data_IF_550465585406
#
_entry.id   IF_550465585406
#
_cell.length_a   1.000
_cell.length_b   1.000
_cell.length_c   1.000
_cell.angle_alpha   90.00
_cell.angle_beta   90.00
_cell.angle_gamma   90.00
#
_symmetry.space_group_name_H-M   'P 1'
#
loop_
_entity.id
_entity.type
_entity.pdbx_description
1 polymer ?
#
# COMPACT_ATOMS: atom_id res chain seq x y z
N UNK A 1 -3.30 13.67 20.92
CA UNK A 1 -4.26 13.06 19.93
C UNK A 1 -4.41 11.86 20.56
N UNK A 2 -4.97 11.76 21.36
CA UNK A 2 -5.40 10.09 21.82
C UNK A 2 -6.36 9.50 20.65
N UNK A 3 -6.20 8.81 19.87
CA UNK A 3 -6.84 7.79 19.02
C UNK A 3 -7.09 6.54 19.66
N UNK A 4 -8.24 6.24 20.46
CA UNK A 4 -8.42 4.99 20.59
C UNK A 4 -7.82 3.78 19.64
N UNK A 5 -7.42 2.86 20.13
CA UNK A 5 -6.07 1.92 20.08
C UNK A 5 -6.50 1.08 19.00
N UNK A 6 -8.02 0.72 19.37
CA UNK A 6 -9.17 -0.42 18.73
C UNK A 6 -9.23 -0.06 17.24
N UNK A 7 -9.60 1.15 16.79
CA UNK A 7 -10.15 1.52 15.58
C UNK A 7 -8.51 1.21 14.28
N UNK A 8 -7.86 0.61 14.53
CA UNK A 8 -6.92 0.61 13.59
C UNK A 8 -6.51 -0.66 13.20
N UNK A 9 -7.24 -1.74 14.19
CA UNK A 9 -7.21 -3.42 14.05
C UNK A 9 -7.68 -4.18 13.21
N UNK A 10 -8.65 -3.71 12.32
CA UNK A 10 -9.60 -4.38 11.75
C UNK A 10 -8.85 -4.57 10.25
N UNK A 11 -8.48 -6.28 9.66
CA UNK A 11 -8.18 -6.38 8.70
C UNK A 11 -9.12 -6.72 7.75
N UNK A 12 -9.28 -6.12 6.30
CA UNK A 12 -10.15 -6.62 5.65
C UNK A 12 -9.03 -7.74 4.91
N UNK A 13 -9.14 -8.83 4.41
CA UNK A 13 -9.10 -9.94 3.13
C UNK A 13 -9.43 -10.22 2.07
N UNK A 14 -8.75 -9.67 0.77
CA UNK A 14 -8.50 -9.91 -0.50
C UNK A 14 -8.80 -10.90 -0.67
N UNK A 15 -10.14 -11.46 -1.52
CA UNK A 15 -10.52 -12.85 -2.01
C UNK A 15 -9.19 -12.99 -3.21
N UNK A 16 -8.80 -13.94 -2.90
CA UNK A 16 -7.72 -14.74 -3.74
C UNK A 16 -7.92 -14.30 -5.86
N UNK A 17 -8.91 -14.48 -5.85
CA UNK A 17 -9.19 -14.14 -7.18
C UNK A 17 -9.35 -12.73 -7.43
N UNK A 18 -9.13 -12.10 -6.56
CA UNK A 18 -9.28 -10.52 -6.78
C UNK A 18 -7.87 -9.46 -7.03
N UNK A 19 -7.92 -8.83 -7.91
CA UNK A 19 -6.85 -8.27 -8.15
C UNK A 19 -7.09 -6.53 -8.14
N UNK A 20 -6.63 -5.83 -7.12
CA UNK A 20 -6.08 -4.47 -6.77
C UNK A 20 -5.31 -3.39 -8.03
N UNK A 21 -6.21 -3.14 -9.03
CA UNK A 21 -5.63 -1.97 -9.63
C UNK A 21 -5.74 -0.92 -9.98
N UNK A 22 -4.43 -0.16 -9.74
CA UNK A 22 -4.45 1.70 -10.28
C UNK A 22 -3.46 2.08 -10.95
N UNK A 23 -3.73 3.46 -11.86
CA UNK A 23 -2.79 4.10 -12.23
C UNK A 23 -2.88 5.50 -11.04
N UNK A 24 -1.37 5.60 -12.00
CA UNK A 24 -1.15 7.68 -11.47
C UNK A 24 -0.62 7.80 -12.55
N UNK A 25 -0.45 9.49 -12.11
CA UNK A 25 0.36 10.74 -12.98
C UNK A 25 1.69 10.31 -12.52
N UNK A 26 2.58 10.97 -12.93
CA UNK A 26 3.68 11.56 -12.18
C UNK A 26 4.19 11.65 -11.22
N UNK A 27 2.90 12.48 -10.34
CA UNK A 27 3.14 13.09 -9.36
C UNK A 27 2.35 11.98 -8.34
N UNK A 28 2.23 11.16 -8.63
CA UNK A 28 1.40 9.75 -8.16
C UNK A 28 -0.15 9.94 -7.62
N UNK A 29 -0.85 11.08 -8.25
CA UNK A 29 -2.08 11.05 -8.18
C UNK A 29 -2.93 9.70 -9.34
N UNK A 30 -3.88 9.50 -8.56
CA UNK A 30 -4.39 8.32 -8.98
C UNK A 30 -5.05 8.84 -9.88
N UNK A 31 -4.84 8.53 -11.44
CA UNK A 31 -5.97 8.42 -12.81
C UNK A 31 -7.04 7.56 -13.45
N UNK A 32 -6.66 6.21 -12.36
CA UNK A 32 -7.32 5.40 -12.63
C UNK A 32 -7.17 4.46 -11.18
N UNK A 33 -8.69 3.65 -10.69
CA UNK A 33 -8.83 2.72 -9.88
C UNK A 33 -10.10 1.48 -10.68
N UNK A 34 -10.01 0.17 -10.39
CA UNK A 34 -10.71 -0.66 -10.62
C UNK A 34 -11.83 -0.58 -9.22
N UNK A 35 -13.11 -1.79 -9.78
CA UNK A 35 -14.01 -1.68 -8.86
C UNK A 35 -13.28 -2.17 -7.36
N UNK A 36 -12.82 -3.13 -7.10
CA UNK A 36 -11.93 -3.89 -6.13
C UNK A 36 -11.36 -3.02 -5.50
N UNK A 37 -10.58 -2.09 -6.18
CA UNK A 37 -10.07 -1.36 -5.46
C UNK A 37 -10.58 -0.05 -4.50
N UNK A 38 -11.22 0.33 -5.15
CA UNK A 38 -12.90 0.93 -4.44
C UNK A 38 -13.54 0.23 -3.02
N UNK A 39 -13.89 -0.26 -3.22
CA UNK A 39 -14.47 -1.57 -2.03
C UNK A 39 -13.42 -2.13 -1.29
N UNK A 40 -12.37 -2.56 -1.18
CA UNK A 40 -11.44 -3.14 -0.44
C UNK A 40 -10.65 -1.58 0.05
N UNK A 41 -10.28 -0.47 -0.42
CA UNK A 41 -10.00 0.50 0.18
C UNK A 41 -11.21 1.41 1.05
N UNK A 42 -12.37 0.70 0.99
CA UNK A 42 -13.25 2.03 1.43
C UNK A 42 -13.84 2.87 0.82
N UNK A 43 -12.76 3.60 -0.16
CA UNK A 43 -13.59 4.97 -0.92
C UNK A 43 -13.97 4.64 -1.83
N UNK A 44 -14.53 5.54 -2.56
CA UNK A 44 -15.76 5.43 -3.88
C UNK A 44 -15.17 5.51 -5.23
N UNK A 45 -15.04 5.44 -6.21
CA UNK A 45 -13.84 5.59 -7.06
C UNK A 45 -13.89 7.25 -7.44
N UNK A 46 -14.46 8.22 -7.32
CA UNK A 46 -14.67 9.00 -7.61
C UNK A 46 -13.84 10.05 -6.27
N UNK A 47 -13.97 9.41 -5.38
CA UNK A 47 -13.10 10.04 -4.01
C UNK A 47 -11.55 9.85 -4.30
N UNK A 48 -11.01 8.28 -5.06
CA UNK A 48 -10.38 7.63 -5.58
C UNK A 48 -9.31 8.50 -6.51
N UNK A 49 -10.11 9.30 -7.86
CA UNK A 49 -9.89 9.82 -9.02
C UNK A 49 -8.98 10.78 -8.21
N UNK A 50 -7.80 11.56 -9.16
CA UNK A 50 -7.03 13.01 -8.56
C UNK A 50 -6.45 12.81 -7.13
N UNK A 51 -6.62 11.69 -6.31
CA UNK A 51 -6.26 12.29 -5.30
C UNK A 51 -4.32 11.45 -5.27
N UNK A 52 -3.73 11.85 -4.30
CA UNK A 52 -2.25 11.02 -4.08
C UNK A 52 -2.95 10.33 -3.74
N UNK A 53 -1.70 8.81 -4.28
CA UNK A 53 -1.87 7.19 -3.64
C UNK A 53 -2.19 7.30 -2.42
N UNK A 54 -0.67 8.52 -1.41
CA UNK A 54 -0.63 8.94 -0.08
C UNK A 54 -1.62 8.46 1.00
N UNK A 55 -3.41 8.86 0.39
CA UNK A 55 -4.12 8.72 1.39
C UNK A 55 -4.74 7.07 1.63
N UNK A 56 -3.67 5.93 0.86
CA UNK A 56 -3.79 4.20 1.58
C UNK A 56 -2.29 4.32 2.65
N UNK A 57 -1.56 5.36 2.52
CA UNK A 57 -0.77 5.18 3.79
C UNK A 57 -1.02 4.76 4.71
N UNK A 58 -0.42 3.63 5.13
CA UNK A 58 -0.73 3.35 6.56
C UNK A 58 0.25 3.63 7.34
N UNK A 59 0.71 4.15 8.86
CA UNK A 59 1.17 5.20 9.34
C UNK A 59 2.22 3.62 9.97
N UNK A 60 2.36 2.62 9.96
CA UNK A 60 2.98 1.52 10.61
C UNK A 60 4.27 0.87 8.96
N UNK A 61 3.65 1.46 7.85
CA UNK A 61 4.56 1.64 7.23
C UNK A 61 5.99 2.39 7.06
N UNK A 62 7.20 1.49 7.16
CA UNK A 62 8.94 2.60 7.14
C UNK A 62 8.58 2.99 5.97
N UNK A 63 9.22 4.57 6.12
CA UNK A 63 9.30 5.38 5.55
C UNK A 63 10.65 4.69 4.03
N UNK A 64 11.68 3.89 5.07
CA UNK A 64 12.77 3.15 4.40
C UNK A 64 12.13 2.30 2.79
N UNK A 65 10.41 1.84 3.07
CA UNK A 65 10.08 1.24 1.34
C UNK A 65 10.13 1.93 0.69
N UNK A 66 9.43 2.91 1.02
CA UNK A 66 8.58 4.25 -0.18
C UNK A 66 9.80 4.48 -0.70
N UNK A 67 10.93 5.10 0.44
CA UNK A 67 12.44 5.14 -0.04
C UNK A 67 12.95 4.16 -1.30
N UNK A 68 12.74 3.22 -1.05
CA UNK A 68 13.20 2.38 -1.71
C UNK A 68 12.52 1.86 -3.45
N UNK A 69 11.21 1.77 -2.94
CA UNK A 69 10.00 1.99 -4.25
C UNK A 69 10.33 2.93 -5.08
N UNK A 70 10.45 4.43 -4.71
CA UNK A 70 11.10 5.29 -5.45
C UNK A 70 12.29 5.76 -6.24
N UNK A 71 13.46 4.86 -5.39
CA UNK A 71 14.70 4.72 -6.09
C UNK A 71 14.39 3.34 -6.98
N UNK A 72 13.94 2.21 -7.02
CA UNK A 72 13.87 1.35 -7.49
C UNK A 72 13.02 1.62 -8.99
N UNK A 73 11.98 2.33 -8.80
CA UNK A 73 11.42 3.20 -10.16
C UNK A 73 12.15 3.69 -11.17
N UNK A 74 13.11 4.64 -10.63
CA UNK A 74 13.88 5.38 -11.40
C UNK A 74 15.39 4.52 -11.83
N UNK A 75 15.38 3.36 -11.74
CA UNK A 75 16.81 2.57 -11.78
C UNK A 75 16.38 1.30 -12.70
N UNK A 76 15.38 0.64 -12.39
CA UNK A 76 14.77 -0.15 -12.65
C UNK A 76 13.67 -0.69 -13.41
N UNK A 77 12.60 0.79 -13.67
CA UNK A 77 11.47 0.83 -13.82
C UNK A 77 10.10 -0.44 -13.58
N UNK A 78 10.56 -1.35 -12.51
CA UNK A 78 9.56 -1.86 -11.74
C UNK A 78 10.24 -2.60 -9.98
N UNK A 79 9.27 -2.02 -9.43
CA UNK A 79 9.40 -2.45 -7.94
C UNK A 79 8.28 -3.34 -7.13
N UNK A 80 9.17 -4.53 -6.89
CA UNK A 80 7.71 -5.50 -6.04
C UNK A 80 8.14 -5.12 -4.64
N UNK A 81 7.22 -5.20 -3.99
CA UNK A 81 6.95 -5.62 -2.49
C UNK A 81 5.80 -5.95 -1.22
N UNK A 82 5.72 -6.05 -0.17
CA UNK A 82 4.39 -5.94 0.54
C UNK A 82 4.47 -4.67 1.35
N UNK A 83 2.53 -4.17 0.98
CA UNK A 83 2.13 -3.27 1.52
C UNK A 83 1.20 -3.56 2.25
N UNK A 84 1.55 -2.93 3.51
CA UNK A 84 0.28 -2.53 4.31
C UNK A 84 -0.56 -1.07 4.10
N UNK A 85 -1.56 -1.47 3.52
CA UNK A 85 -2.46 0.03 3.11
C UNK A 85 -3.61 0.72 4.56
N UNK A 86 -3.67 1.59 4.77
CA UNK A 86 -4.87 2.28 5.22
C UNK A 86 -6.27 2.23 4.52
N UNK A 87 -7.20 1.92 5.18
CA UNK A 87 -8.90 1.91 4.79
C UNK A 87 -9.04 3.38 4.90
N UNK A 88 -10.60 3.88 4.07
CA UNK A 88 -11.16 4.81 4.62
C UNK A 88 -11.30 4.74 6.34
N UNK A 89 -12.08 3.93 6.69
CA UNK A 89 -12.62 4.05 8.10
C UNK A 89 -11.61 3.21 8.84
N UNK A 90 -10.09 3.24 8.69
CA UNK A 90 -9.07 2.92 9.70
C UNK A 90 -8.54 1.79 9.65
N UNK A 91 -9.20 1.14 9.30
CA UNK A 91 -9.24 -0.66 9.01
C UNK A 91 -8.11 -0.85 8.27
N UNK A 92 -7.22 -1.65 7.75
CA UNK A 92 -5.97 -2.13 6.92
C UNK A 92 -6.37 -3.30 6.03
N UNK A 93 -5.59 -3.06 4.94
CA UNK A 93 -5.11 -4.90 4.11
C UNK A 93 -3.63 -4.63 3.58
N UNK A 94 -3.21 -6.39 3.56
CA UNK A 94 -1.82 -6.22 3.53
C UNK A 94 -2.10 -6.77 1.56
N UNK A 95 -0.85 -6.57 0.74
CA UNK A 95 -0.85 -6.84 -0.72
C UNK A 95 0.66 -7.02 -0.93
N UNK A 96 0.60 -8.37 -1.87
CA UNK A 96 1.84 -7.92 -2.51
C UNK A 96 1.78 -6.97 -3.78
N UNK A 97 2.77 -6.00 -3.88
CA UNK A 97 2.57 -4.90 -4.99
C UNK A 97 3.24 -5.01 -5.96
N UNK A 98 2.99 -5.01 -7.22
CA UNK A 98 3.78 -4.69 -7.88
C UNK A 98 3.68 -3.35 -8.84
N UNK A 99 4.73 -2.88 -8.95
CA UNK A 99 4.74 -1.23 -9.12
C UNK A 99 5.74 -1.26 -10.70
N UNK A 100 4.80 -0.41 -11.81
CA UNK A 100 5.96 0.01 -13.36
C UNK A 100 5.30 0.95 -13.98
N UNK A 101 6.66 1.31 -14.37
CA UNK A 101 6.56 3.05 -15.16
C UNK A 101 5.65 2.06 -16.87
N UNK A 102 4.81 3.32 -17.27
CA UNK A 102 4.72 3.50 -18.18
C UNK A 102 5.22 3.92 -19.34
N UNK A 103 5.62 3.62 -20.56
CA UNK A 103 6.28 4.47 -21.38
C UNK A 103 5.53 4.75 -22.98
N UNK A 104 5.90 5.60 -23.55
CA UNK A 104 5.06 5.94 -24.98
C UNK A 104 6.16 7.22 -25.20
N UNK A 105 7.15 6.03 -26.34
CA UNK A 105 8.30 7.26 -27.37
C UNK A 105 9.27 7.45 -26.34
N UNK A 106 9.70 6.70 -25.56
CA UNK A 106 10.89 6.05 -24.64
C UNK A 106 10.04 7.26 -23.18
N UNK A 107 9.24 7.94 -23.25
CA UNK A 107 9.11 8.69 -22.22
C UNK A 107 8.24 8.12 -21.15
N UNK A 108 8.41 8.01 -19.67
CA UNK A 108 7.76 7.72 -18.68
C UNK A 108 6.50 8.78 -18.38
N UNK A 109 4.80 8.32 -18.81
CA UNK A 109 3.99 8.58 -18.51
C UNK A 109 2.79 8.86 -18.00
N UNK A 110 3.14 7.40 -17.31
CA UNK A 110 2.09 7.14 -16.29
C UNK A 110 3.00 6.17 -15.03
N UNK A 111 2.55 5.54 -13.54
CA UNK A 111 2.62 4.45 -13.36
C UNK A 111 1.38 3.85 -12.83
N UNK A 112 2.00 2.18 -13.24
CA UNK A 112 0.73 1.30 -13.01
C UNK A 112 1.45 0.34 -11.86
N UNK A 113 0.26 0.20 -10.97
CA UNK A 113 0.35 -0.67 -9.91
C UNK A 113 -0.78 -1.99 -9.81
N UNK A 114 -0.25 -3.19 -9.66
CA UNK A 114 -1.32 -4.46 -9.75
C UNK A 114 -0.97 -4.96 -8.23
N UNK A 115 -1.63 -5.48 -7.56
CA UNK A 115 -1.68 -5.93 -6.07
C UNK A 115 -2.14 -6.72 -5.58
N UNK A 116 -2.09 -7.92 -5.40
CA UNK A 116 -2.67 -9.28 -5.23
C UNK A 116 -2.69 -9.95 -3.57
N UNK A 117 -3.58 -10.80 -2.55
CA UNK A 117 -3.53 -10.85 -1.69
C UNK A 117 -2.22 -11.80 -1.61
N UNK A 118 -1.82 -11.78 -0.13
CA UNK A 118 -0.98 -12.43 0.76
C UNK A 118 -1.40 -13.41 1.49
N UNK A 119 -0.75 -14.11 1.75
CA UNK A 119 -1.32 -15.62 3.05
C UNK A 119 -0.95 -15.12 4.16
N UNK A 120 -1.33 -15.30 5.19
CA UNK A 120 -1.39 -15.13 6.84
C UNK A 120 0.39 -15.18 7.20
N UNK A 121 1.16 -16.30 6.82
CA UNK A 121 2.41 -16.37 6.97
C UNK A 121 3.47 -14.94 6.17
N UNK A 122 2.78 -14.66 5.09
CA UNK A 122 3.56 -13.75 4.51
C UNK A 122 3.22 -12.31 5.34
N UNK A 123 1.49 -12.30 5.80
CA UNK A 123 1.47 -11.17 6.40
C UNK A 123 2.06 -11.05 8.03
N UNK A 124 2.17 -12.27 8.59
CA UNK A 124 3.22 -12.21 10.06
C UNK A 124 4.90 -11.82 9.90
N UNK A 125 5.09 -12.51 9.10
CA UNK A 125 6.39 -12.08 8.02
C UNK A 125 7.14 -10.95 8.37
N UNK A 126 5.91 -9.90 7.15
CA UNK A 126 6.32 -8.71 6.88
C UNK A 126 6.01 -7.56 8.36
N UNK A 127 5.33 -7.68 9.10
CA UNK A 127 4.77 -7.20 10.21
C UNK A 127 5.54 -6.93 10.86
N UNK A 128 6.15 -8.21 11.15
CA UNK A 128 7.57 -8.27 12.15
C UNK A 128 9.05 -7.58 11.73
N UNK A 129 8.95 -7.72 10.12
CA UNK A 129 10.12 -7.27 9.54
C UNK A 129 9.67 -5.46 9.49
N UNK A 130 8.57 -5.01 9.70
CA UNK A 130 8.37 -3.98 9.51
C UNK A 130 8.44 -2.83 11.16
N UNK A 131 8.23 -4.15 11.58
CA UNK A 131 8.46 -3.54 13.12
C UNK A 131 10.00 -3.41 13.45
N UNK A 132 10.68 -3.76 12.92
CA UNK A 132 11.88 -3.93 13.23
C UNK A 132 12.74 -2.77 12.46
N UNK A 133 12.32 -2.65 11.17
CA UNK A 133 12.68 -1.27 10.56
C UNK A 133 12.25 0.22 11.04
N UNK A 134 11.29 -0.35 11.45
CA UNK A 134 10.88 1.39 12.68
C UNK A 134 11.26 1.59 13.90
N UNK A 135 12.10 0.32 14.49
CA UNK A 135 12.83 0.65 15.98
C UNK A 135 14.06 0.85 15.42
N UNK A 136 14.60 0.32 14.48
CA UNK A 136 15.91 0.92 13.60
C UNK A 136 15.98 2.56 13.57
N UNK A 137 14.91 3.11 12.85
CA UNK A 137 14.51 3.98 12.18
C UNK A 137 14.15 5.09 13.41
N UNK A 138 13.71 4.53 14.74
CA UNK A 138 13.31 5.20 15.63
C UNK A 138 12.22 6.62 15.23
N UNK A 139 11.39 5.56 14.47
CA UNK A 139 9.79 5.33 14.13
C UNK A 139 9.04 5.50 15.50
N UNK A 140 8.10 6.63 15.63
CA UNK A 140 7.07 5.61 17.04
C UNK A 140 6.69 4.43 16.38
N UNK A 141 6.87 2.94 17.26
CA UNK A 141 6.74 1.94 17.03
C UNK A 141 5.16 1.34 17.80
N UNK A 142 3.83 0.59 17.00
CA UNK A 142 2.46 0.45 16.95
C UNK A 142 3.08 -0.84 17.44
N UNK A 143 2.54 -1.62 18.49
CA UNK A 143 2.60 -3.39 18.13
C UNK A 143 0.77 -3.75 18.24
N UNK A 144 1.08 -4.34 16.90
CA UNK A 144 -0.19 -5.28 16.76
C UNK A 144 -0.05 -6.60 17.17
N UNK A 145 -0.65 -7.18 17.91
CA UNK A 145 -0.85 -8.26 18.66
C UNK A 145 -1.98 -8.96 18.29
N UNK A 146 -1.84 -10.58 17.04
CA UNK A 146 -2.48 -11.47 16.49
C UNK A 146 -2.66 -12.31 17.82
N UNK A 147 -3.89 -12.69 18.66
CA UNK A 147 -4.17 -13.87 19.01
C UNK A 147 -4.07 -15.21 18.25
N UNK A 148 -3.65 -15.85 18.33
CA UNK A 148 -3.81 -17.60 18.13
C UNK A 148 -5.20 -18.25 18.39
#
# INVERSE_FOLDING_TARGET
MEFLESEFLIETEIPEDELIISRTDLKGNITYANETFATISGYGINELIGQSHNILRHPDMPKRVFKNLWNTLQTSQKWEGVIKNLRKDKGFYWVHATISGVYKDDKLIEYKSIRTPINISEKLKYQRLYDEYRNIDRDNIRRVIYES
#
